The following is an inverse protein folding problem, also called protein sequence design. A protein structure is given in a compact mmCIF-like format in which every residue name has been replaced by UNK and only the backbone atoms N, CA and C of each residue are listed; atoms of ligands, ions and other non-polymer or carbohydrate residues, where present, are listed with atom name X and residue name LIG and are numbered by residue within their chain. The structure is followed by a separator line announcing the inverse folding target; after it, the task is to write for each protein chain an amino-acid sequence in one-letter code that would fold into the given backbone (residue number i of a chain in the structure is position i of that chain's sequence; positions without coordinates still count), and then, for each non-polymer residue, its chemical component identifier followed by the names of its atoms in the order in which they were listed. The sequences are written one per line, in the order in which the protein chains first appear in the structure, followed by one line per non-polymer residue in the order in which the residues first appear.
data_IF_619555829677
#
_entry.id   IF_619555829677
#
_cell.length_a   1.000
_cell.length_b   1.000
_cell.length_c   1.000
_cell.angle_alpha   90.00
_cell.angle_beta   90.00
_cell.angle_gamma   90.00
#
_symmetry.space_group_name_H-M   'P 1'
#
loop_
_entity.id
_entity.type
_entity.pdbx_description
1 polymer ?
#
# COMPACT_ATOMS: atom_id res chain seq x y z
N UNK A 1 -53.71 -21.91 18.87
CA UNK A 1 -53.17 -22.44 19.69
C UNK A 1 -52.01 -23.09 18.94
N UNK A 2 -50.97 -22.43 18.97
CA UNK A 2 -50.08 -22.67 18.47
C UNK A 2 -48.70 -23.31 19.23
N UNK A 3 -47.83 -23.85 18.96
CA UNK A 3 -47.15 -25.03 19.72
C UNK A 3 -46.55 -24.29 21.20
N UNK A 4 -46.46 -24.67 22.64
CA UNK A 4 -46.39 -24.61 23.12
C UNK A 4 -45.08 -25.35 24.17
N UNK A 5 -44.76 -26.75 23.06
CA UNK A 5 -44.32 -27.66 23.38
C UNK A 5 -42.97 -27.95 22.50
N UNK A 6 -43.11 -27.13 21.43
CA UNK A 6 -41.64 -27.71 20.58
C UNK A 6 -40.77 -26.29 20.81
N UNK A 7 -41.06 -25.42 21.69
CA UNK A 7 -39.62 -24.56 22.39
C UNK A 7 -39.31 -24.49 23.47
N UNK A 8 -39.87 -25.76 23.96
CA UNK A 8 -39.76 -25.94 25.31
C UNK A 8 -38.42 -27.51 25.33
N UNK A 9 -38.70 -28.39 24.52
CA UNK A 9 -37.74 -29.16 24.18
C UNK A 9 -36.59 -28.83 23.03
N UNK A 10 -36.21 -27.75 22.49
CA UNK A 10 -35.74 -26.98 21.69
C UNK A 10 -34.96 -26.08 23.37
N UNK A 11 -35.55 -25.65 23.73
CA UNK A 11 -34.41 -24.76 25.10
C UNK A 11 -33.92 -26.12 26.18
N UNK A 12 -34.77 -27.39 26.53
CA UNK A 12 -34.39 -28.21 26.81
C UNK A 12 -32.74 -28.69 26.44
N UNK A 13 -32.84 -28.23 25.33
CA UNK A 13 -31.84 -29.34 24.29
C UNK A 13 -30.78 -28.31 24.51
N UNK A 14 -30.74 -27.22 24.17
CA UNK A 14 -29.68 -26.60 24.04
C UNK A 14 -29.43 -25.88 25.63
N UNK A 15 -29.93 -26.30 27.08
CA UNK A 15 -29.68 -26.09 27.73
C UNK A 15 -28.76 -27.43 28.21
N UNK A 16 -28.77 -28.74 27.95
CA UNK A 16 -28.16 -30.22 28.09
C UNK A 16 -27.30 -30.06 27.47
N UNK A 17 -27.19 -29.13 26.16
CA UNK A 17 -25.50 -29.17 25.38
C UNK A 17 -25.12 -28.09 26.17
N UNK A 18 -25.07 -27.13 26.64
CA UNK A 18 -25.06 -25.84 27.26
C UNK A 18 -24.24 -26.39 28.99
N UNK A 19 -24.73 -27.55 29.49
CA UNK A 19 -24.58 -27.88 31.08
C UNK A 19 -23.16 -28.95 31.02
N UNK A 20 -23.54 -29.89 29.26
CA UNK A 20 -22.21 -30.73 29.23
C UNK A 20 -21.20 -29.82 28.45
N UNK A 21 -20.64 -28.74 27.60
CA UNK A 21 -20.18 -28.17 27.45
C UNK A 21 -19.23 -27.40 28.71
N UNK A 22 -20.47 -26.51 29.42
CA UNK A 22 -20.11 -25.56 30.99
C UNK A 22 -20.62 -25.96 31.53
N UNK A 23 -20.13 -26.91 32.72
CA UNK A 23 -20.94 -27.46 33.85
C UNK A 23 -21.41 -26.28 34.83
N UNK A 24 -22.70 -26.32 34.93
CA UNK A 24 -23.05 -25.34 36.39
C UNK A 24 -22.46 -24.80 37.05
N UNK A 25 -21.37 -25.94 37.81
CA UNK A 25 -20.16 -25.93 38.95
C UNK A 25 -18.83 -25.94 38.66
N UNK A 26 -18.37 -25.61 37.45
CA UNK A 26 -17.05 -24.57 37.07
C UNK A 26 -16.75 -23.34 38.01
N UNK A 27 -16.06 -23.95 38.43
CA UNK A 27 -15.42 -22.39 39.25
C UNK A 27 -14.77 -21.37 38.43
N UNK A 28 -15.07 -20.27 39.05
CA UNK A 28 -15.42 -18.87 38.58
C UNK A 28 -13.36 -18.91 38.06
N UNK A 29 -12.69 -19.87 38.51
CA UNK A 29 -11.15 -19.86 37.86
C UNK A 29 -10.79 -20.31 36.98
N UNK A 30 -11.52 -21.43 36.61
CA UNK A 30 -11.30 -22.48 35.41
C UNK A 30 -11.75 -21.75 34.53
N UNK A 31 -13.27 -20.49 34.51
CA UNK A 31 -13.87 -19.75 33.09
C UNK A 31 -12.88 -18.62 32.98
N UNK A 32 -11.93 -17.65 34.16
CA UNK A 32 -11.04 -16.84 33.47
C UNK A 32 -9.78 -17.66 32.89
N UNK A 33 -9.49 -18.92 33.58
CA UNK A 33 -8.51 -19.97 32.28
C UNK A 33 -8.82 -19.43 31.27
N UNK A 34 -9.92 -20.22 31.10
CA UNK A 34 -10.30 -20.46 29.44
C UNK A 34 -10.70 -19.16 28.69
N UNK A 35 -10.90 -18.01 29.52
CA UNK A 35 -11.40 -16.64 28.87
C UNK A 35 -9.54 -16.14 28.06
N UNK A 36 -8.68 -16.30 29.27
CA UNK A 36 -7.45 -15.97 29.18
C UNK A 36 -6.58 -16.86 28.13
N UNK A 37 -6.93 -18.29 27.95
CA UNK A 37 -6.46 -19.20 26.77
C UNK A 37 -6.99 -18.58 25.56
N UNK A 38 -8.87 -18.37 25.62
CA UNK A 38 -8.92 -17.91 23.82
C UNK A 38 -8.45 -16.59 23.70
N UNK A 39 -8.42 -15.58 24.81
CA UNK A 39 -7.65 -14.39 24.05
C UNK A 39 -5.98 -14.59 23.87
N UNK A 40 -5.01 -15.77 24.28
CA UNK A 40 -4.17 -16.37 23.91
C UNK A 40 -3.93 -16.69 22.34
N UNK A 41 -5.17 -17.86 21.78
CA UNK A 41 -5.14 -18.32 20.89
C UNK A 41 -6.33 -16.86 19.91
N UNK A 42 -6.64 -16.76 19.91
CA UNK A 42 -6.89 -14.91 19.23
C UNK A 42 -5.95 -13.92 19.08
N UNK A 43 -4.97 -13.77 19.96
CA UNK A 43 -3.59 -13.13 19.32
C UNK A 43 -2.79 -14.03 18.26
N UNK A 44 -2.47 -15.34 18.73
CA UNK A 44 -2.03 -15.91 17.88
C UNK A 44 -2.35 -16.27 16.69
N UNK A 45 -3.31 -15.96 16.53
CA UNK A 45 -4.22 -16.36 15.46
C UNK A 45 -4.38 -15.21 14.49
N UNK A 46 -4.87 -13.96 15.30
CA UNK A 46 -4.03 -12.44 14.57
C UNK A 46 -2.90 -12.29 14.10
N UNK A 47 -1.58 -12.93 14.56
CA UNK A 47 -0.35 -12.57 14.54
C UNK A 47 -0.01 -13.48 13.37
N UNK A 48 -0.22 -14.68 13.16
CA UNK A 48 -0.36 -15.31 12.30
C UNK A 48 -1.65 -15.16 10.78
N UNK A 49 -2.63 -14.34 10.70
CA UNK A 49 -2.85 -13.65 10.28
C UNK A 49 -2.23 -12.50 9.07
N UNK A 50 -1.85 -11.57 10.28
CA UNK A 50 -0.85 -10.44 9.97
C UNK A 50 0.47 -10.88 9.31
N UNK A 51 0.61 -11.84 9.56
CA UNK A 51 2.28 -12.21 9.27
C UNK A 51 1.87 -12.95 7.12
N UNK A 52 0.90 -13.86 7.60
CA UNK A 52 0.37 -14.25 6.33
C UNK A 52 0.40 -12.93 5.08
N UNK A 53 -0.79 -12.15 5.30
CA UNK A 53 -0.88 -10.96 4.69
C UNK A 53 0.45 -10.47 4.41
N UNK A 54 1.05 -9.88 5.27
CA UNK A 54 2.58 -9.15 5.45
C UNK A 54 3.63 -10.17 3.87
N UNK A 55 3.43 -11.20 4.38
CA UNK A 55 4.23 -12.29 3.27
C UNK A 55 3.92 -12.26 2.01
N UNK A 56 2.49 -12.27 1.67
CA UNK A 56 1.97 -12.17 0.33
C UNK A 56 1.98 -10.80 -0.10
N UNK A 57 1.89 -9.48 0.69
CA UNK A 57 2.20 -8.50 -0.01
C UNK A 57 3.91 -7.95 -0.32
N UNK A 58 4.98 -8.56 0.49
CA UNK A 58 6.44 -9.14 0.18
C UNK A 58 6.40 -9.94 -0.96
N UNK A 59 6.09 -11.18 -1.07
CA UNK A 59 6.26 -11.59 -2.33
C UNK A 59 5.38 -10.90 -3.76
N UNK A 60 4.35 -10.37 -3.53
CA UNK A 60 3.75 -9.65 -4.70
C UNK A 60 4.77 -8.37 -4.99
N UNK A 61 5.33 -7.47 -3.63
CA UNK A 61 6.17 -6.30 -4.03
C UNK A 61 7.63 -7.12 -4.54
N UNK A 62 7.61 -8.39 -4.28
CA UNK A 62 9.12 -9.35 -5.31
C UNK A 62 8.94 -9.38 -6.18
N UNK A 63 7.42 -9.41 -6.43
CA UNK A 63 7.20 -9.82 -8.27
C UNK A 63 8.32 -8.75 -9.42
N UNK A 64 9.38 -9.63 -10.66
CA UNK A 64 10.03 -9.34 -11.14
C UNK A 64 9.98 -7.96 -12.09
N UNK A 65 8.62 -7.59 -11.83
CA UNK A 65 8.54 -6.09 -13.21
C UNK A 65 9.15 -5.51 -13.39
N UNK A 66 10.20 -5.22 -13.81
CA UNK A 66 11.02 -4.19 -14.01
C UNK A 66 10.39 -2.93 -14.07
N UNK A 67 9.28 -2.59 -14.80
CA UNK A 67 8.75 -0.89 -15.48
C UNK A 67 8.20 -1.15 -14.20
N UNK A 68 6.94 -1.83 -13.50
CA UNK A 68 6.03 -1.61 -12.51
C UNK A 68 7.22 -0.85 -10.71
N UNK A 69 7.86 -1.60 -11.08
CA UNK A 69 8.97 -1.40 -9.52
C UNK A 69 10.19 -0.25 -10.08
N UNK A 70 10.26 0.31 -10.85
CA UNK A 70 11.08 1.18 -11.21
C UNK A 70 10.67 2.41 -12.58
N UNK A 71 9.35 2.35 -12.25
CA UNK A 71 8.78 2.91 -12.97
C UNK A 71 8.73 4.81 -12.82
N UNK A 72 9.10 4.57 -11.51
CA UNK A 72 9.00 6.04 -10.49
C UNK A 72 10.35 6.69 -11.35
N UNK A 73 11.77 6.58 -11.61
CA UNK A 73 12.86 7.09 -11.96
C UNK A 73 12.75 7.16 -13.82
N UNK A 74 11.68 6.09 -14.50
CA UNK A 74 11.65 6.21 -15.63
C UNK A 74 10.97 7.06 -16.15
N UNK A 75 9.97 8.10 -15.40
CA UNK A 75 9.29 9.10 -16.12
C UNK A 75 9.91 10.46 -16.26
N UNK A 76 10.81 10.40 -15.08
CA UNK A 76 11.74 11.30 -14.99
C UNK A 76 12.84 11.15 -15.75
N UNK A 77 13.38 10.60 -15.83
CA UNK A 77 14.73 9.64 -16.95
C UNK A 77 13.73 10.26 -18.61
N UNK A 78 12.58 10.00 -18.76
CA UNK A 78 11.85 9.75 -20.30
C UNK A 78 11.90 11.80 -20.57
N UNK A 79 11.34 12.69 -19.49
CA UNK A 79 10.77 13.75 -19.35
C UNK A 79 12.19 14.83 -19.48
N UNK A 80 12.88 14.33 -18.82
CA UNK A 80 14.55 14.81 -19.13
C UNK A 80 15.08 14.67 -20.59
N UNK A 81 14.89 12.94 -21.39
CA UNK A 81 15.30 12.95 -22.26
C UNK A 81 14.37 13.71 -23.37
N UNK A 82 12.82 13.93 -23.20
CA UNK A 82 12.15 14.75 -24.19
C UNK A 82 12.56 16.20 -24.43
N UNK A 83 12.64 17.03 -22.91
CA UNK A 83 13.71 18.24 -22.94
C UNK A 83 14.72 18.23 -23.76
N UNK A 84 15.54 17.08 -23.02
CA UNK A 84 17.33 17.53 -24.05
C UNK A 84 16.66 16.90 -25.81
N UNK A 85 16.02 16.43 -26.06
CA UNK A 85 15.49 16.17 -27.26
C UNK A 85 15.12 17.81 -28.08
N UNK A 86 13.66 18.17 -27.29
CA UNK A 86 13.45 19.51 -28.44
C UNK A 86 14.61 20.79 -27.84
N UNK A 87 15.40 20.61 -26.55
CA UNK A 87 15.41 21.84 -26.44
C UNK A 87 17.56 21.96 -26.90
N UNK A 88 17.31 20.87 -26.51
CA UNK A 88 19.19 20.86 -27.15
C UNK A 88 19.60 20.34 -28.27
N UNK A 89 18.90 18.85 -29.04
CA UNK A 89 19.71 17.96 -30.02
C UNK A 89 18.42 18.51 -30.91
N UNK A 90 17.30 19.49 -31.23
CA UNK A 90 16.75 19.93 -32.38
C UNK A 90 17.72 21.17 -32.82
N UNK A 91 17.61 22.41 -32.01
CA UNK A 91 18.37 23.14 -32.25
C UNK A 91 19.49 23.19 -32.41
N UNK A 92 20.27 22.15 -32.34
CA UNK A 92 22.09 21.83 -32.52
C UNK A 92 21.54 21.19 -33.88
N UNK A 93 21.19 20.17 -34.16
CA UNK A 93 21.11 19.75 -35.43
C UNK A 93 20.42 21.15 -36.41
N UNK A 94 19.68 21.63 -36.18
CA UNK A 94 19.35 23.07 -36.90
C UNK A 94 20.75 24.13 -37.41
N UNK A 95 20.99 24.22 -36.39
CA UNK A 95 22.48 24.82 -36.52
C UNK A 95 23.36 24.05 -37.63
N UNK A 96 23.50 22.94 -37.04
CA UNK A 96 24.18 22.20 -38.08
C UNK A 96 24.14 22.14 -39.55
N UNK A 97 22.27 21.67 -39.63
CA UNK A 97 21.73 21.88 -41.13
C UNK A 97 22.23 23.39 -41.99
N UNK A 98 22.11 24.52 -40.92
CA UNK A 98 22.77 26.10 -41.38
C UNK A 98 23.54 25.92 -41.93
N UNK A 99 24.50 25.25 -41.22
CA UNK A 99 25.85 25.48 -41.44
C UNK A 99 26.63 24.57 -42.80
N UNK A 100 25.49 23.88 -43.36
CA UNK A 100 25.92 22.70 -44.33
C UNK A 100 24.75 23.32 -45.21
N UNK A 101 24.75 24.65 -45.45
CA UNK A 101 23.60 25.40 -46.24
C UNK A 101 22.37 25.16 -46.72
N UNK A 102 21.66 24.45 -45.98
CA UNK A 102 20.59 23.68 -46.12
C UNK A 102 19.69 24.37 -45.88
N UNK A 103 18.01 25.30 -46.03
CA UNK A 103 17.00 25.68 -45.61
C UNK A 103 16.50 25.23 -44.47
N UNK A 104 16.33 26.21 -43.45
CA UNK A 104 16.27 25.57 -41.71
C UNK A 104 14.84 26.04 -41.72
N UNK A 105 13.70 25.26 -41.83
CA UNK A 105 12.52 25.61 -41.45
C UNK A 105 12.06 24.88 -40.55
N UNK A 106 12.61 24.79 -39.24
CA UNK A 106 12.33 23.61 -37.68
C UNK A 106 10.57 24.93 -37.31
N UNK A 107 9.54 24.35 -37.18
CA UNK A 107 8.52 24.53 -36.20
C UNK A 107 8.63 24.89 -34.85
N UNK A 108 8.24 25.82 -34.25
CA UNK A 108 8.56 26.24 -32.86
C UNK A 108 7.98 25.25 -31.73
N UNK A 109 8.52 24.01 -31.51
CA UNK A 109 7.96 22.61 -31.19
C UNK A 109 8.60 23.45 -29.39
N UNK A 110 6.69 24.14 -29.13
CA UNK A 110 6.46 23.77 -27.51
C UNK A 110 6.16 22.94 -26.82
N UNK A 111 6.58 22.54 -25.75
CA UNK A 111 5.97 21.62 -24.42
C UNK A 111 4.43 22.40 -24.31
N UNK A 112 3.17 21.44 -24.31
CA UNK A 112 2.32 22.26 -23.80
C UNK A 112 1.94 22.01 -22.38
N UNK A 113 1.97 23.13 -21.79
CA UNK A 113 1.40 24.03 -20.30
C UNK A 113 1.34 22.32 -19.01
N UNK A 114 0.61 21.78 -19.67
CA UNK A 114 0.05 20.45 -18.97
C UNK A 114 1.20 19.52 -18.90
N UNK A 115 1.97 19.55 -19.92
CA UNK A 115 2.74 18.27 -19.52
C UNK A 115 3.81 18.89 -18.53
N UNK A 116 4.32 20.19 -18.62
CA UNK A 116 4.96 20.83 -17.49
C UNK A 116 4.63 20.82 -16.35
N UNK A 117 3.32 20.73 -15.98
CA UNK A 117 2.50 21.14 -14.67
C UNK A 117 2.70 19.01 -14.27
N UNK A 118 2.03 17.78 -15.40
CA UNK A 118 2.12 16.38 -14.94
C UNK A 118 3.06 16.10 -14.57
N UNK A 119 4.36 16.26 -15.14
CA UNK A 119 5.87 16.29 -15.35
C UNK A 119 6.35 16.12 -13.84
N UNK A 120 6.59 17.99 -13.74
CA UNK A 120 6.79 18.58 -12.70
C UNK A 120 5.99 18.03 -11.28
N UNK A 121 4.58 17.79 -11.12
CA UNK A 121 4.11 17.22 -10.10
C UNK A 121 4.88 15.91 -9.95
N UNK A 122 4.92 14.68 -10.67
CA UNK A 122 5.36 13.45 -11.08
C UNK A 122 6.98 13.67 -9.97
N UNK A 123 7.72 14.50 -10.49
CA UNK A 123 8.95 14.33 -10.32
C UNK A 123 9.20 15.34 -8.62
N UNK A 124 7.96 16.05 -8.07
CA UNK A 124 8.31 16.73 -7.00
C UNK A 124 8.16 15.66 -6.29
N UNK A 125 6.81 14.56 -6.26
CA UNK A 125 6.22 13.48 -5.55
C UNK A 125 7.14 12.57 -5.41
N UNK A 126 8.22 12.23 -6.45
CA UNK A 126 9.15 11.17 -6.64
C UNK A 126 10.25 11.96 -5.71
N UNK A 127 10.99 13.29 -6.15
CA UNK A 127 12.17 14.20 -5.22
C UNK A 127 11.46 14.08 -3.77
N UNK A 128 10.74 13.75 -3.47
CA UNK A 128 9.88 14.32 -1.90
C UNK A 128 9.70 12.63 -0.76
N UNK A 129 9.77 11.79 -1.98
CA UNK A 129 9.28 10.32 -1.19
C UNK A 129 11.07 10.10 -1.10
N UNK A 130 11.96 10.06 -2.57
CA UNK A 130 13.03 9.92 -1.79
C UNK A 130 13.73 10.05 -1.18
N UNK A 131 13.47 11.40 -0.77
CA UNK A 131 14.10 12.49 0.31
C UNK A 131 13.69 12.08 1.87
N UNK A 132 11.91 11.46 1.85
CA UNK A 132 11.41 11.19 2.97
C UNK A 132 12.66 9.59 3.40
N UNK A 133 13.16 8.92 2.31
CA UNK A 133 13.40 7.42 2.38
C UNK A 133 14.53 7.68 2.65
N UNK A 134 15.77 8.46 2.57
CA UNK A 134 16.99 9.10 2.57
C UNK A 134 17.08 9.74 3.98
N UNK A 135 15.80 10.16 4.35
CA UNK A 135 16.07 10.94 5.77
C UNK A 135 15.47 9.94 7.02
N UNK A 136 15.50 8.62 6.40
CA UNK A 136 14.74 7.42 7.60
C UNK A 136 13.86 8.15 8.78
N UNK A 137 13.13 9.08 7.83
CA UNK A 137 12.11 9.86 9.29
C UNK A 137 10.58 8.62 9.64
N UNK A 138 11.79 7.64 10.34
CA UNK A 138 11.27 6.80 11.21
C UNK A 138 11.56 7.27 12.63
N UNK A 139 10.01 7.50 12.92
CA UNK A 139 10.26 8.14 14.88
C UNK A 139 8.97 8.71 14.99
N UNK A 140 8.65 9.99 14.42
CA UNK A 140 7.81 10.92 15.08
C UNK A 140 6.67 10.72 14.34
N UNK A 141 6.75 11.02 12.88
CA UNK A 141 5.27 11.43 11.66
C UNK A 141 4.86 10.25 11.75
N UNK A 142 5.68 8.89 11.78
CA UNK A 142 5.13 7.53 11.91
C UNK A 142 3.87 7.11 12.85
N UNK A 143 5.11 7.52 13.86
CA UNK A 143 4.24 7.34 15.38
C UNK A 143 2.83 8.55 15.41
N UNK A 144 2.47 9.40 14.77
CA UNK A 144 1.45 10.37 14.83
C UNK A 144 0.51 9.70 13.86
N UNK A 145 0.95 9.58 12.36
CA UNK A 145 0.46 8.08 11.32
C UNK A 145 -0.14 7.26 12.02
N UNK A 146 0.60 6.27 12.89
CA UNK A 146 0.06 5.28 13.46
C UNK A 146 -0.80 5.43 14.66
N UNK A 147 -1.10 6.09 15.16
CA UNK A 147 -1.66 6.70 16.35
C UNK A 147 -1.18 5.81 18.02
N UNK A 148 0.53 5.54 17.33
CA UNK A 148 0.80 5.06 18.79
C UNK A 148 1.88 6.43 19.30
N UNK A 149 0.93 7.17 20.04
CA UNK A 149 1.18 7.96 20.85
C UNK A 149 1.47 7.24 22.68
N UNK A 150 2.69 7.27 22.82
CA UNK A 150 3.23 7.31 24.29
C UNK A 150 3.06 8.26 25.01
#
# INVERSE_FOLDING_TARGET
MVDLTGLGGVADFAKSVVDRIWPPAADPKDKLAAQVAMEQLLESRESQLLDTQKSIIVAELQQGDKYTKRARPSIIYMGLGSFALVSVIVPVCSWILTLCGLPNTLPDIKFPEAFWAAWGATASVWSLGRTAERWKIGGKLLNIINGNSK
#
